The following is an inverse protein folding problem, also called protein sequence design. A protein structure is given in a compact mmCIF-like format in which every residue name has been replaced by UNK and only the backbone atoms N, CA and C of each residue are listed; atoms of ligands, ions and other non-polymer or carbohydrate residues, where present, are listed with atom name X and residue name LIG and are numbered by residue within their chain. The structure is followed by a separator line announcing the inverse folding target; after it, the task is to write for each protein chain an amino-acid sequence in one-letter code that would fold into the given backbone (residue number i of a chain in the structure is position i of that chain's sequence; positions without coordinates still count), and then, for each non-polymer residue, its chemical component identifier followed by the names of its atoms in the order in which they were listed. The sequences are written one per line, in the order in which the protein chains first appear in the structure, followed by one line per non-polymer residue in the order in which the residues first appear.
data_IF_614086582194
#
_entry.id   IF_614086582194
#
_cell.length_a   1.000
_cell.length_b   1.000
_cell.length_c   1.000
_cell.angle_alpha   90.00
_cell.angle_beta   90.00
_cell.angle_gamma   90.00
#
_symmetry.space_group_name_H-M   'P 1'
#
loop_
_entity.id
_entity.type
_entity.pdbx_description
1 polymer ?
#
# COMPACT_ATOMS: atom_id res chain seq x y z
N UNK A 1 -32.01 -53.71 25.94
CA UNK A 1 -31.70 -53.24 24.12
C UNK A 1 -31.61 -51.72 24.41
N UNK A 2 -30.74 -50.97 24.84
CA UNK A 2 -30.36 -49.62 25.14
C UNK A 2 -30.43 -48.84 24.11
N UNK A 3 -31.08 -47.84 24.18
CA UNK A 3 -31.18 -46.47 23.55
C UNK A 3 -30.25 -45.45 23.62
N UNK A 4 -28.89 -45.65 23.14
CA UNK A 4 -28.09 -44.45 23.25
C UNK A 4 -28.31 -43.13 22.38
N UNK A 5 -28.67 -42.04 23.42
CA UNK A 5 -29.04 -40.98 22.80
C UNK A 5 -27.66 -40.01 23.53
N UNK A 6 -26.80 -39.78 22.34
CA UNK A 6 -25.27 -39.03 23.09
C UNK A 6 -25.91 -37.74 23.41
N UNK A 7 -26.11 -37.23 25.12
CA UNK A 7 -25.56 -36.32 25.46
C UNK A 7 -25.11 -35.38 25.76
N UNK A 8 -25.02 -34.08 24.06
CA UNK A 8 -23.66 -33.39 24.16
C UNK A 8 -23.55 -32.57 25.05
N UNK A 9 -22.58 -32.91 25.95
CA UNK A 9 -21.88 -31.99 27.45
C UNK A 9 -21.49 -30.83 26.98
N UNK A 10 -22.23 -30.03 26.86
CA UNK A 10 -21.54 -28.90 27.15
C UNK A 10 -20.98 -27.81 28.29
N UNK A 11 -19.68 -28.34 27.89
CA UNK A 11 -18.80 -27.67 28.65
C UNK A 11 -18.09 -26.42 28.01
N UNK A 12 -19.30 -26.18 28.02
CA UNK A 12 -18.82 -24.00 27.74
C UNK A 12 -18.38 -22.93 28.76
N UNK A 13 -17.24 -23.43 29.66
CA UNK A 13 -16.37 -22.94 30.35
C UNK A 13 -16.01 -21.15 29.66
N UNK A 14 -16.76 -20.26 29.87
CA UNK A 14 -16.60 -18.99 29.17
C UNK A 14 -15.40 -18.29 30.34
N UNK A 15 -13.98 -18.99 30.09
CA UNK A 15 -12.69 -18.68 31.17
C UNK A 15 -11.93 -17.89 30.41
N UNK A 16 -11.59 -17.93 28.85
CA UNK A 16 -11.02 -17.39 27.76
C UNK A 16 -11.18 -16.04 27.26
N UNK A 17 -12.18 -15.36 27.70
CA UNK A 17 -12.36 -14.08 27.32
C UNK A 17 -11.63 -13.21 27.22
N UNK A 18 -10.08 -12.79 27.90
CA UNK A 18 -9.56 -11.62 28.40
C UNK A 18 -8.11 -11.72 27.71
N UNK A 19 -7.85 -10.30 27.21
CA UNK A 19 -6.58 -9.90 26.45
C UNK A 19 -5.02 -9.37 27.49
N UNK A 20 -4.58 -10.43 28.25
CA UNK A 20 -3.78 -9.76 28.93
C UNK A 20 -2.62 -10.77 29.49
N UNK A 21 -2.46 -12.04 28.99
CA UNK A 21 -1.04 -12.78 29.27
C UNK A 21 0.16 -12.77 28.21
N UNK A 22 0.06 -12.00 27.24
CA UNK A 22 0.71 -11.78 26.36
C UNK A 22 1.95 -10.55 26.55
N UNK A 23 2.24 -9.89 27.82
CA UNK A 23 2.82 -8.96 28.05
C UNK A 23 3.83 -9.95 29.37
N UNK A 24 3.59 -10.63 29.96
CA UNK A 24 4.44 -11.40 30.68
C UNK A 24 5.33 -12.27 30.60
N UNK A 25 5.88 -12.33 29.32
CA UNK A 25 6.69 -13.56 28.55
C UNK A 25 7.94 -12.68 28.52
N UNK A 26 8.33 -11.43 28.21
CA UNK A 26 9.16 -10.43 28.21
C UNK A 26 10.09 -9.93 29.08
N UNK A 27 10.06 -11.10 30.61
CA UNK A 27 10.44 -10.52 31.57
C UNK A 27 11.76 -11.25 32.09
N UNK A 28 12.46 -12.76 31.19
CA UNK A 28 12.80 -13.66 31.94
C UNK A 28 13.42 -14.05 30.33
N UNK A 29 14.61 -13.90 29.78
CA UNK A 29 15.88 -14.82 29.45
C UNK A 29 16.81 -13.81 28.94
N UNK A 30 18.22 -13.98 29.63
CA UNK A 30 19.63 -13.33 29.08
C UNK A 30 20.08 -11.86 29.32
N UNK A 31 20.42 -11.47 30.25
CA UNK A 31 21.56 -10.47 30.79
C UNK A 31 22.90 -11.31 29.62
N UNK A 32 22.96 -10.97 28.91
CA UNK A 32 24.84 -11.17 28.18
C UNK A 32 24.74 -9.71 28.28
N UNK A 33 26.29 -9.44 28.78
CA UNK A 33 27.28 -7.99 28.37
C UNK A 33 27.35 -8.09 26.61
N UNK A 34 26.55 -6.38 26.39
CA UNK A 34 27.41 -6.75 24.98
C UNK A 34 28.89 -6.47 25.33
N UNK A 35 29.56 -6.73 23.57
CA UNK A 35 30.63 -5.88 23.39
C UNK A 35 30.59 -4.36 23.10
N UNK A 36 31.42 -3.76 23.39
CA UNK A 36 31.19 -2.04 23.07
C UNK A 36 31.56 -1.80 21.46
N UNK A 37 30.42 -1.70 20.65
CA UNK A 37 30.80 -1.14 19.34
C UNK A 37 30.86 0.15 19.38
N UNK A 38 32.12 0.76 19.57
CA UNK A 38 32.15 2.21 18.98
C UNK A 38 32.42 2.27 17.76
N UNK A 39 31.62 3.38 17.35
CA UNK A 39 32.40 4.00 16.14
C UNK A 39 30.37 3.34 15.12
N UNK A 40 29.63 3.27 15.19
CA UNK A 40 28.30 3.83 14.21
C UNK A 40 28.18 4.76 14.33
N UNK A 41 28.86 6.08 12.94
CA UNK A 41 28.22 7.27 12.73
C UNK A 41 26.81 7.26 12.54
N UNK A 42 26.24 8.33 12.68
CA UNK A 42 25.13 8.34 12.55
C UNK A 42 24.62 9.33 11.70
N UNK A 43 24.61 8.19 10.60
CA UNK A 43 24.10 8.40 9.01
C UNK A 43 22.73 9.35 9.61
N UNK A 44 22.55 10.81 9.35
CA UNK A 44 21.94 11.59 9.84
C UNK A 44 20.55 11.01 8.65
N UNK A 45 19.35 9.93 9.79
CA UNK A 45 18.13 9.70 8.77
C UNK A 45 17.44 11.01 8.32
N UNK A 46 17.88 11.44 6.90
CA UNK A 46 16.81 12.28 6.27
C UNK A 46 15.25 11.74 6.48
N UNK A 47 14.46 12.39 7.61
CA UNK A 47 13.43 12.08 8.29
C UNK A 47 12.22 11.92 6.21
N UNK A 48 12.22 10.56 6.10
CA UNK A 48 11.34 10.05 5.31
C UNK A 48 10.34 11.33 5.65
N UNK A 49 9.79 11.63 4.07
CA UNK A 49 8.95 12.73 4.41
C UNK A 49 7.23 11.75 4.97
N UNK A 50 6.56 12.72 5.92
CA UNK A 50 5.11 12.11 6.72
C UNK A 50 4.62 11.52 5.28
N UNK A 51 4.31 9.94 5.47
CA UNK A 51 3.23 9.78 4.05
C UNK A 51 2.12 10.71 4.39
N UNK A 52 1.08 10.76 3.34
CA UNK A 52 0.19 11.38 3.18
C UNK A 52 -1.11 9.95 3.05
N UNK A 53 -1.74 9.72 4.20
CA UNK A 53 -2.86 8.86 3.85
C UNK A 53 -3.94 9.35 3.78
N UNK A 54 -4.11 8.83 2.26
CA UNK A 54 -5.04 9.68 1.29
C UNK A 54 -6.01 8.69 0.76
N UNK A 55 -7.01 9.29 0.88
CA UNK A 55 -8.37 8.36 0.30
C UNK A 55 -8.07 7.46 -0.78
N UNK A 56 -8.58 6.48 -0.70
CA UNK A 56 -8.44 5.31 -1.88
C UNK A 56 -8.80 5.88 -3.27
N UNK A 57 -9.95 7.02 -3.30
CA UNK A 57 -10.51 7.40 -4.10
C UNK A 57 -9.87 8.63 -4.78
N UNK A 58 -9.08 9.61 -3.96
CA UNK A 58 -8.41 10.43 -4.41
C UNK A 58 -6.89 9.77 -5.02
N UNK A 59 -6.69 9.22 -4.52
CA UNK A 59 -5.19 7.84 -4.98
C UNK A 59 -5.54 7.68 -6.15
N UNK A 60 -6.52 6.85 -6.66
CA UNK A 60 -7.07 6.60 -8.08
C UNK A 60 -7.17 8.00 -9.12
N UNK A 61 -7.88 9.22 -8.71
CA UNK A 61 -7.52 9.89 -9.42
C UNK A 61 -6.32 10.72 -9.61
N UNK A 62 -5.45 10.87 -8.65
CA UNK A 62 -4.36 11.24 -8.86
C UNK A 62 -3.46 10.42 -9.93
N UNK A 63 -3.57 8.99 -9.83
CA UNK A 63 -2.91 7.96 -10.67
C UNK A 63 -3.57 8.49 -12.22
N UNK A 64 -4.98 8.03 -12.69
CA UNK A 64 -5.58 8.57 -13.64
C UNK A 64 -4.83 9.51 -13.94
N UNK A 65 -4.79 10.98 -13.46
CA UNK A 65 -4.37 12.10 -14.04
C UNK A 65 -2.57 11.95 -14.65
N UNK A 66 -2.35 11.58 -14.11
CA UNK A 66 -0.52 11.00 -14.08
C UNK A 66 -0.45 9.88 -15.25
N UNK A 67 -1.04 9.05 -15.08
CA UNK A 67 -1.43 8.43 -16.73
C UNK A 67 -1.34 8.91 -17.69
N UNK A 68 -2.53 10.37 -17.76
CA UNK A 68 -2.62 11.59 -18.97
C UNK A 68 -1.51 11.95 -19.11
N UNK A 69 -0.58 12.18 -18.47
CA UNK A 69 0.39 13.50 -18.32
C UNK A 69 2.11 12.30 -18.66
N UNK A 70 1.89 10.93 -18.25
CA UNK A 70 3.09 9.85 -18.71
C UNK A 70 2.91 8.63 -19.05
N UNK A 71 3.72 8.37 -19.59
CA UNK A 71 3.80 7.12 -20.37
C UNK A 71 4.48 5.88 -19.79
N UNK A 72 4.92 5.65 -19.03
CA UNK A 72 5.82 4.71 -17.59
C UNK A 72 5.26 4.90 -16.64
N UNK A 73 5.56 3.24 -16.12
CA UNK A 73 5.25 3.38 -14.89
C UNK A 73 5.96 3.42 -13.74
N UNK A 74 7.31 4.16 -13.83
CA UNK A 74 8.26 4.51 -13.31
C UNK A 74 7.68 6.40 -12.91
N UNK A 75 7.92 6.95 -13.77
CA UNK A 75 7.55 8.16 -13.68
C UNK A 75 6.29 8.23 -12.99
N UNK A 76 5.00 7.25 -12.77
CA UNK A 76 4.22 7.52 -12.31
C UNK A 76 4.26 7.21 -10.61
N UNK A 77 5.39 6.17 -10.18
CA UNK A 77 5.55 5.58 -9.09
C UNK A 77 6.47 6.96 -8.53
N UNK A 78 7.35 7.31 -9.08
CA UNK A 78 8.05 7.87 -8.52
C UNK A 78 7.62 9.56 -8.04
N UNK A 79 6.90 10.20 -9.30
CA UNK A 79 5.83 11.38 -8.89
C UNK A 79 5.41 11.03 -7.74
N UNK A 80 4.43 9.60 -7.50
CA UNK A 80 3.85 9.69 -5.95
C UNK A 80 4.60 9.47 -5.22
N UNK A 81 5.81 8.82 -5.11
CA UNK A 81 6.79 8.64 -4.38
C UNK A 81 7.38 10.41 -3.51
N UNK A 82 7.50 11.20 -4.84
CA UNK A 82 8.29 12.08 -4.39
C UNK A 82 6.77 13.01 -3.55
N UNK A 83 6.15 13.16 -4.21
CA UNK A 83 4.74 13.92 -3.45
C UNK A 83 4.04 13.08 -1.85
N UNK A 84 4.96 12.33 -1.40
CA UNK A 84 4.73 11.43 -0.35
C UNK A 84 3.66 10.30 -0.21
N UNK A 85 3.09 9.71 -1.38
CA UNK A 85 2.08 9.17 -1.61
C UNK A 85 2.39 7.72 -0.94
N UNK A 86 1.76 6.90 -0.07
CA UNK A 86 1.92 5.51 -0.08
C UNK A 86 1.17 4.83 -1.11
N UNK A 87 1.79 4.40 -1.79
CA UNK A 87 0.89 3.38 -2.91
C UNK A 87 1.04 2.05 -3.59
N UNK A 88 0.41 1.05 -3.32
CA UNK A 88 0.92 -0.28 -4.01
C UNK A 88 1.31 -0.36 -5.70
N UNK A 89 2.16 -1.09 -6.02
CA UNK A 89 2.37 -0.85 -7.34
C UNK A 89 1.42 -1.67 -7.57
N UNK A 90 0.88 -2.60 -7.33
CA UNK A 90 -0.19 -3.04 -7.59
C UNK A 90 -1.50 -2.21 -8.08
N UNK A 91 -2.00 -1.12 -7.59
CA UNK A 91 -2.91 -0.49 -7.69
C UNK A 91 -2.78 0.67 -8.53
N UNK A 92 -0.84 0.85 -8.97
CA UNK A 92 -0.58 2.08 -9.81
C UNK A 92 -0.68 0.85 -11.42
N UNK A 93 -0.44 -0.04 -11.43
CA UNK A 93 -0.60 -0.81 -12.26
C UNK A 93 -2.29 -1.05 -12.71
N UNK A 94 -2.94 -1.16 -12.18
CA UNK A 94 -4.71 -1.59 -12.44
C UNK A 94 -5.07 -0.45 -12.65
N UNK A 95 -4.96 0.79 -12.26
CA UNK A 95 -5.60 1.76 -12.65
C UNK A 95 -5.14 2.34 -13.35
N UNK A 96 -3.68 2.29 -14.13
CA UNK A 96 -2.97 2.30 -15.44
C UNK A 96 -3.39 1.68 -16.44
N UNK A 97 -3.43 0.51 -16.33
CA UNK A 97 -4.41 -0.26 -17.63
C UNK A 97 -5.66 -0.24 -17.59
N UNK A 98 -6.52 0.56 -16.67
CA UNK A 98 -7.95 1.21 -17.59
C UNK A 98 -7.64 2.49 -17.87
N UNK A 99 -7.34 2.90 -17.70
CA UNK A 99 -7.01 4.38 -17.86
C UNK A 99 -6.28 4.09 -19.15
N UNK A 100 -5.03 3.27 -19.88
CA UNK A 100 -4.92 2.99 -20.97
C UNK A 100 -6.09 2.30 -22.30
N UNK A 101 -6.64 1.02 -21.21
CA UNK A 101 -7.69 1.00 -21.80
C UNK A 101 -9.16 2.27 -22.49
N UNK A 102 -9.12 2.76 -21.79
CA UNK A 102 -10.09 4.18 -21.78
C UNK A 102 -9.90 4.73 -22.92
N UNK A 103 -8.80 5.33 -22.37
CA UNK A 103 -7.86 6.35 -23.87
C UNK A 103 -7.71 5.43 -25.32
N UNK A 104 -7.39 4.09 -25.23
CA UNK A 104 -7.53 3.60 -26.67
C UNK A 104 -8.97 3.14 -27.23
N UNK A 105 -9.75 3.25 -26.52
CA UNK A 105 -11.70 3.37 -27.13
C UNK A 105 -11.43 4.70 -27.39
N UNK A 106 -11.28 5.96 -26.58
CA UNK A 106 -11.82 7.21 -27.46
C UNK A 106 -10.98 7.35 -28.06
N UNK A 107 -9.93 6.99 -28.30
CA UNK A 107 -9.31 7.43 -30.23
C UNK A 107 -9.67 6.57 -30.99
N UNK A 108 -10.11 5.28 -30.81
CA UNK A 108 -10.99 4.56 -31.73
C UNK A 108 -12.30 5.02 -32.14
N UNK A 109 -12.87 5.76 -31.71
CA UNK A 109 -14.34 6.42 -31.55
C UNK A 109 -13.44 7.81 -31.59
N UNK A 110 -12.58 8.08 -32.29
CA UNK A 110 -13.07 9.40 -32.42
C UNK A 110 -12.95 10.77 -31.56
N UNK A 111 -13.16 10.35 -30.24
CA UNK A 111 -13.41 11.54 -29.24
C UNK A 111 -12.46 12.37 -28.37
N UNK A 112 -11.05 11.42 -28.69
CA UNK A 112 -9.56 11.87 -28.32
C UNK A 112 -8.64 12.29 -29.69
N UNK A 113 -8.30 12.98 -29.66
CA UNK A 113 -7.04 13.52 -31.44
C UNK A 113 -6.12 13.23 -30.32
N UNK A 114 -5.42 12.18 -30.99
CA UNK A 114 -3.70 11.54 -30.91
C UNK A 114 -3.10 12.44 -30.99
N UNK A 115 -2.78 13.79 -31.37
CA UNK A 115 -1.99 14.72 -31.74
C UNK A 115 -2.07 15.58 -30.94
N UNK A 116 -3.47 15.91 -29.94
CA UNK A 116 -3.55 17.00 -29.24
C UNK A 116 -3.05 15.82 -27.57
N UNK A 117 -3.50 14.67 -27.73
CA UNK A 117 -2.80 14.31 -26.44
C UNK A 117 -1.44 13.76 -26.04
N UNK A 118 -0.74 13.96 -27.45
CA UNK A 118 1.02 13.91 -27.42
C UNK A 118 1.42 15.36 -26.91
N UNK A 119 0.72 16.06 -27.15
CA UNK A 119 1.08 17.82 -27.25
C UNK A 119 0.61 18.06 -25.75
N UNK A 120 -0.33 17.58 -24.87
CA UNK A 120 -0.48 17.24 -23.84
C UNK A 120 0.43 17.05 -23.00
N UNK A 121 0.66 15.83 -23.19
CA UNK A 121 1.88 14.87 -22.28
C UNK A 121 3.24 15.51 -22.70
N UNK A 122 3.61 16.20 -23.57
CA UNK A 122 4.71 16.94 -23.57
C UNK A 122 4.56 18.23 -22.84
N UNK A 123 3.66 19.20 -23.17
CA UNK A 123 3.68 20.35 -22.07
C UNK A 123 3.93 20.15 -20.53
N UNK A 124 3.43 18.80 -19.97
CA UNK A 124 3.11 17.90 -18.66
C UNK A 124 4.07 17.10 -18.37
N UNK A 125 5.04 16.53 -19.40
CA UNK A 125 6.65 16.22 -18.93
C UNK A 125 7.55 16.94 -18.22
N UNK A 126 7.65 18.05 -17.87
CA UNK A 126 8.54 18.84 -17.32
C UNK A 126 7.96 18.19 -15.87
#
# INVERSE_FOLDING_TARGET
MSRDIPMLNQNNTYEFAGKSLAKRSRLRLDIQPKPDARGKEIATSKRAPKSRDVSGSEMRKKIRLLTLRTRTFESVSEILKQEGYRVSGIAISGVRSDMRAAIKLLLEEGLLDEQRLEQYRRKHSK
#
